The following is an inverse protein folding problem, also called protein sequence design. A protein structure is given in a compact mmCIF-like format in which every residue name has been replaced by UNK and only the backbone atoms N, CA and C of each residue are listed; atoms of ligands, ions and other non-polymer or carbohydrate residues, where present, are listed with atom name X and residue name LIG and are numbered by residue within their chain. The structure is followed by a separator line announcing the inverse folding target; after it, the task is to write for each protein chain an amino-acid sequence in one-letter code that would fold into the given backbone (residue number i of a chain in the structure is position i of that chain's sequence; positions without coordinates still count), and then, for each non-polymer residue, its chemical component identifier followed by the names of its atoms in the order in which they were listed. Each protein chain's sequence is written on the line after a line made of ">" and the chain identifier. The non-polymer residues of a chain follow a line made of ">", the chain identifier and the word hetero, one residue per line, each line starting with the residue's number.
data_IF_922571569226
#
_entry.id   IF_922571569226
#
_cell.length_a   1.000
_cell.length_b   1.000
_cell.length_c   1.000
_cell.angle_alpha   90.00
_cell.angle_beta   90.00
_cell.angle_gamma   90.00
#
_symmetry.space_group_name_H-M   'P 1'
#
loop_
_entity.id
_entity.type
_entity.pdbx_description
1 polymer ?
#
# COMPACT_ATOMS: atom_id res chain seq x y z
N UNK A 1 -1.91 -30.31 -9.74
CA UNK A 1 -2.29 -28.73 -9.56
C UNK A 1 -1.88 -27.57 -10.91
N UNK A 2 -2.44 -26.63 -10.47
CA UNK A 2 -2.46 -25.62 -11.54
C UNK A 2 -0.90 -25.26 -11.65
N UNK A 3 -0.35 -24.91 -10.40
CA UNK A 3 1.31 -24.74 -10.25
C UNK A 3 2.24 -25.62 -11.32
N UNK A 4 2.34 -26.80 -11.04
CA UNK A 4 2.81 -27.98 -11.75
C UNK A 4 2.70 -27.24 -13.51
N UNK A 5 1.59 -27.07 -13.99
CA UNK A 5 2.02 -26.65 -15.78
C UNK A 5 2.13 -25.29 -15.96
N UNK A 6 2.24 -24.16 -15.32
CA UNK A 6 2.46 -23.06 -15.10
C UNK A 6 4.51 -23.23 -15.23
N UNK A 7 4.50 -23.79 -14.16
CA UNK A 7 6.58 -24.46 -14.07
C UNK A 7 6.67 -24.93 -15.24
N UNK A 8 6.15 -25.86 -15.89
CA UNK A 8 6.34 -26.57 -17.31
C UNK A 8 6.21 -25.69 -18.50
N UNK A 9 5.52 -24.51 -18.10
CA UNK A 9 5.71 -23.42 -19.26
C UNK A 9 6.66 -22.56 -18.95
N UNK A 10 7.43 -22.71 -17.72
CA UNK A 10 8.50 -21.77 -17.53
C UNK A 10 8.10 -20.99 -17.16
N UNK A 11 6.53 -20.40 -16.63
CA UNK A 11 6.28 -19.06 -15.47
C UNK A 11 6.45 -19.48 -13.96
N UNK A 12 7.64 -18.13 -13.42
CA UNK A 12 7.96 -18.88 -11.67
C UNK A 12 6.56 -18.45 -11.30
N UNK A 13 5.63 -19.35 -10.06
CA UNK A 13 4.74 -19.37 -9.58
C UNK A 13 5.56 -19.21 -8.28
N UNK A 14 4.32 -17.60 -8.14
CA UNK A 14 5.00 -17.00 -6.31
C UNK A 14 3.38 -17.14 -6.21
N UNK A 15 2.97 -18.07 -5.06
CA UNK A 15 2.46 -18.30 -3.64
C UNK A 15 2.31 -17.27 -2.70
N UNK A 16 0.87 -16.93 -1.56
CA UNK A 16 0.84 -15.91 -1.29
C UNK A 16 1.72 -16.44 -0.26
N UNK A 17 2.52 -16.20 1.24
CA UNK A 17 3.52 -16.32 2.11
C UNK A 17 2.18 -16.67 2.84
N UNK A 18 2.26 -17.48 4.25
CA UNK A 18 1.29 -17.78 5.55
C UNK A 18 2.38 -17.38 6.38
N UNK A 19 1.36 -17.07 7.32
CA UNK A 19 2.19 -16.35 8.65
C UNK A 19 2.73 -17.32 9.62
N UNK A 20 2.10 -18.95 9.67
CA UNK A 20 2.65 -19.69 10.67
C UNK A 20 2.95 -19.61 12.08
N UNK A 21 1.70 -18.70 12.21
CA UNK A 21 1.93 -18.74 13.55
C UNK A 21 2.51 -17.01 14.43
N UNK A 22 3.33 -16.79 13.51
CA UNK A 22 3.89 -15.57 13.40
C UNK A 22 2.96 -14.42 13.74
N UNK A 23 3.85 -13.02 13.76
CA UNK A 23 2.63 -11.59 13.93
C UNK A 23 2.96 -11.12 12.24
N UNK A 24 4.40 -11.51 12.26
CA UNK A 24 4.84 -10.50 10.69
C UNK A 24 5.51 -11.66 9.72
N UNK A 25 5.45 -11.24 8.53
CA UNK A 25 6.52 -11.85 7.71
C UNK A 25 7.91 -11.52 7.42
N UNK A 26 8.33 -12.33 7.45
CA UNK A 26 10.48 -11.91 6.73
C UNK A 26 10.48 -11.05 5.76
N UNK A 27 11.42 -10.38 5.85
CA UNK A 27 11.95 -9.52 4.72
C UNK A 27 11.41 -9.97 3.19
N UNK A 28 11.96 -11.32 2.79
CA UNK A 28 12.17 -11.69 1.71
C UNK A 28 10.32 -11.89 1.52
N UNK A 29 9.96 -12.53 2.22
CA UNK A 29 8.17 -12.87 2.01
C UNK A 29 7.32 -11.97 1.66
N UNK A 30 7.75 -10.64 2.64
CA UNK A 30 6.92 -9.62 2.27
C UNK A 30 7.23 -8.34 1.44
N UNK A 31 8.99 -8.86 0.72
CA UNK A 31 8.81 -8.64 -0.89
C UNK A 31 8.90 -9.23 -1.67
N UNK A 32 8.44 -10.29 -1.90
CA UNK A 32 7.24 -11.69 -2.87
C UNK A 32 6.42 -11.13 -2.82
N UNK A 33 5.58 -10.31 -1.48
CA UNK A 33 4.22 -10.31 -2.05
C UNK A 33 4.19 -8.91 -2.44
N UNK A 34 5.06 -8.01 -2.01
CA UNK A 34 4.81 -6.85 -3.01
C UNK A 34 5.11 -6.41 -4.24
N UNK A 35 6.35 -7.57 -4.63
CA UNK A 35 6.66 -7.97 -6.13
C UNK A 35 5.10 -8.26 -6.72
N UNK A 36 4.30 -9.14 -6.37
CA UNK A 36 2.62 -9.70 -6.55
C UNK A 36 2.18 -8.60 -6.35
N UNK A 37 1.78 -7.74 -5.30
CA UNK A 37 1.09 -6.79 -5.67
C UNK A 37 1.41 -5.51 -6.60
N UNK A 38 2.27 -5.12 -6.80
CA UNK A 38 2.45 -4.32 -8.02
C UNK A 38 2.13 -4.85 -9.45
N UNK A 39 2.41 -6.33 -9.69
CA UNK A 39 1.94 -6.56 -11.18
C UNK A 39 0.33 -6.94 -10.93
N UNK A 40 -0.14 -7.33 -9.37
CA UNK A 40 -1.98 -7.34 -9.68
C UNK A 40 -2.40 -6.62 -10.25
N UNK A 41 -2.20 -5.03 -9.56
CA UNK A 41 -3.22 -4.02 -10.61
C UNK A 41 -3.20 -4.50 -11.68
N UNK A 42 -2.22 -4.37 -12.79
CA UNK A 42 -2.75 -4.77 -14.31
C UNK A 42 -2.93 -5.90 -14.59
N UNK A 43 -2.97 -7.04 -14.14
CA UNK A 43 -4.33 -8.09 -13.95
C UNK A 43 -5.42 -8.01 -13.55
N UNK A 44 -5.85 -7.22 -12.43
CA UNK A 44 -6.96 -6.61 -12.04
C UNK A 44 -7.78 -5.82 -13.01
N UNK A 45 -6.98 -4.74 -13.68
CA UNK A 45 -6.99 -4.03 -14.95
C UNK A 45 -7.47 -4.76 -16.02
N UNK A 46 -6.96 -5.72 -16.98
CA UNK A 46 -7.34 -7.10 -17.54
C UNK A 46 -8.89 -7.28 -17.41
N UNK A 47 -8.86 -7.78 -15.95
CA UNK A 47 -10.24 -8.07 -15.63
C UNK A 47 -11.24 -7.84 -15.72
N UNK A 48 -11.21 -6.41 -14.89
CA UNK A 48 -12.06 -5.64 -14.79
C UNK A 48 -12.85 -5.34 -16.18
N UNK A 49 -11.48 -5.18 -17.66
CA UNK A 49 -11.78 -5.16 -19.13
C UNK A 49 -12.61 -6.09 -19.38
N UNK A 50 -12.10 -7.21 -19.39
CA UNK A 50 -13.04 -8.67 -19.68
C UNK A 50 -14.79 -8.47 -18.88
N UNK A 51 -14.88 -8.00 -17.65
CA UNK A 51 -16.23 -8.07 -16.97
C UNK A 51 -16.68 -7.15 -17.31
N UNK A 52 -16.44 -5.66 -18.54
CA UNK A 52 -17.42 -5.14 -18.96
C UNK A 52 -18.25 -6.32 -20.12
N UNK A 53 -18.24 -6.96 -20.11
CA UNK A 53 -18.78 -8.15 -21.32
C UNK A 53 -19.79 -8.50 -20.55
N UNK A 54 -21.09 -8.47 -20.43
CA UNK A 54 -22.07 -8.88 -19.49
C UNK A 54 -21.99 -10.74 -19.24
N UNK A 55 -22.07 -11.39 -20.29
CA UNK A 55 -21.80 -12.59 -20.06
C UNK A 55 -20.42 -13.34 -19.37
N UNK A 56 -19.15 -12.08 -19.56
CA UNK A 56 -18.10 -12.70 -18.16
C UNK A 56 -18.20 -11.64 -17.21
N UNK A 57 -19.20 -11.16 -16.91
CA UNK A 57 -19.19 -10.22 -15.67
C UNK A 57 -20.39 -11.26 -14.29
N UNK A 58 -20.87 -12.09 -15.44
CA UNK A 58 -21.87 -12.68 -14.35
C UNK A 58 -21.29 -14.64 -14.69
N UNK A 59 -21.95 -14.98 -13.28
CA UNK A 59 -22.05 -16.70 -13.44
C UNK A 59 -22.41 -17.47 -14.67
N UNK A 60 -22.13 -17.95 -15.58
CA UNK A 60 -21.70 -18.31 -16.68
C UNK A 60 -22.34 -19.77 -16.77
N UNK A 61 -23.32 -20.26 -17.64
CA UNK A 61 -24.12 -21.56 -17.48
C UNK A 61 -22.72 -22.56 -17.67
N UNK A 62 -23.16 -24.01 -17.14
CA UNK A 62 -22.45 -25.11 -17.50
C UNK A 62 -22.64 -25.16 -19.16
N UNK A 63 -23.43 -25.30 -19.68
CA UNK A 63 -23.93 -25.77 -20.76
C UNK A 63 -23.19 -24.84 -22.51
N UNK A 64 -22.63 -23.34 -21.71
CA UNK A 64 -21.73 -22.24 -22.21
C UNK A 64 -20.44 -23.08 -22.14
N UNK A 65 -19.39 -23.86 -21.57
CA UNK A 65 -18.44 -24.11 -21.12
C UNK A 65 -17.37 -24.69 -22.09
N UNK A 66 -18.33 -26.20 -22.95
CA UNK A 66 -17.54 -25.58 -24.39
C UNK A 66 -17.18 -24.39 -25.20
N UNK A 67 -17.80 -23.32 -25.09
CA UNK A 67 -17.90 -22.09 -26.02
C UNK A 67 -16.78 -20.95 -25.02
N UNK A 68 -15.91 -21.20 -23.90
CA UNK A 68 -15.92 -20.06 -22.95
C UNK A 68 -14.89 -19.67 -23.41
N UNK A 69 -13.77 -20.57 -24.12
CA UNK A 69 -12.32 -20.16 -24.76
C UNK A 69 -12.70 -19.02 -26.20
N UNK A 70 -13.61 -19.28 -26.54
CA UNK A 70 -14.28 -19.11 -27.96
C UNK A 70 -14.58 -17.46 -27.33
N UNK A 71 -15.29 -17.24 -26.44
CA UNK A 71 -16.40 -16.42 -26.13
C UNK A 71 -15.29 -15.14 -25.43
N UNK A 72 -14.36 -15.86 -24.38
CA UNK A 72 -13.10 -14.72 -23.90
C UNK A 72 -11.83 -14.68 -25.00
N UNK A 73 -12.45 -15.29 -26.12
CA UNK A 73 -11.13 -14.75 -27.52
C UNK A 73 -11.50 -13.62 -27.71
N UNK A 74 -12.63 -13.65 -28.52
CA UNK A 74 -13.65 -12.83 -29.04
C UNK A 74 -13.59 -11.39 -28.10
N UNK A 75 -13.35 -11.19 -26.79
CA UNK A 75 -13.69 -10.23 -25.71
C UNK A 75 -12.52 -9.65 -26.21
N UNK A 76 -11.50 -10.25 -25.71
CA UNK A 76 -9.94 -10.18 -25.86
C UNK A 76 -9.58 -9.30 -26.95
N UNK A 77 -10.19 -10.06 -28.62
CA UNK A 77 -10.02 -9.17 -29.51
C UNK A 77 -10.71 -8.29 -30.19
N UNK A 78 -11.63 -7.85 -29.51
CA UNK A 78 -12.56 -6.72 -29.64
C UNK A 78 -12.28 -5.93 -28.21
N UNK A 79 -11.35 -5.55 -27.36
CA UNK A 79 -10.72 -5.19 -26.42
C UNK A 79 -9.73 -4.69 -27.06
N UNK A 80 -8.47 -5.45 -27.47
CA UNK A 80 -7.16 -5.28 -28.53
C UNK A 80 -7.28 -4.49 -29.93
N UNK A 81 -8.61 -4.25 -30.32
CA UNK A 81 -8.95 -4.12 -31.68
C UNK A 81 -9.65 -2.16 -31.18
N UNK A 82 -9.84 -2.33 -29.99
CA UNK A 82 -10.84 -0.90 -29.60
C UNK A 82 -10.36 -0.18 -28.49
N UNK A 83 -10.06 -1.07 -27.66
CA UNK A 83 -9.59 0.24 -26.44
C UNK A 83 -8.26 0.58 -27.16
N UNK A 84 -7.49 1.29 -25.98
CA UNK A 84 -6.31 1.77 -25.85
C UNK A 84 -5.44 0.43 -24.86
N UNK A 85 -4.56 0.77 -25.21
CA UNK A 85 -3.27 -0.09 -23.97
C UNK A 85 -3.46 0.43 -22.45
N UNK A 86 -3.53 -0.81 -21.53
CA UNK A 86 -4.08 -0.42 -20.15
C UNK A 86 -2.97 0.86 -19.73
N UNK A 87 -1.50 0.44 -19.90
CA UNK A 87 -0.68 1.36 -19.52
C UNK A 87 0.14 1.65 -20.29
N UNK A 88 0.72 2.60 -20.56
CA UNK A 88 2.18 2.81 -21.55
C UNK A 88 3.06 3.43 -20.68
N UNK A 89 4.30 2.60 -20.66
CA UNK A 89 5.37 2.20 -19.64
C UNK A 89 6.22 3.24 -19.69
N UNK A 90 6.35 4.21 -18.39
CA UNK A 90 7.39 5.41 -18.35
C UNK A 90 8.66 4.96 -18.01
N UNK A 91 9.66 6.22 -18.14
CA UNK A 91 10.99 5.99 -17.47
C UNK A 91 10.82 5.27 -16.00
N UNK A 92 10.57 6.30 -15.67
CA UNK A 92 9.72 6.37 -14.42
C UNK A 92 9.23 4.76 -13.43
N UNK A 93 8.28 4.37 -14.25
CA UNK A 93 8.24 2.62 -14.26
C UNK A 93 9.54 2.09 -14.22
N UNK A 94 10.42 2.09 -15.10
CA UNK A 94 11.43 1.18 -15.15
C UNK A 94 12.80 1.31 -14.25
N UNK A 95 12.73 2.79 -13.71
CA UNK A 95 13.61 3.57 -12.13
C UNK A 95 12.63 2.54 -10.92
N UNK A 96 11.89 2.41 -11.25
CA UNK A 96 10.95 1.85 -9.80
C UNK A 96 11.15 0.77 -9.78
N UNK A 97 10.96 -0.20 -10.76
CA UNK A 97 11.58 -1.15 -11.31
C UNK A 97 13.04 -1.72 -11.11
N UNK A 98 13.47 -0.87 -10.91
CA UNK A 98 15.47 -0.95 -11.03
C UNK A 98 15.72 -0.32 -9.28
N UNK A 99 14.47 0.49 -8.83
CA UNK A 99 14.74 0.54 -7.19
C UNK A 99 14.07 -0.81 -6.62
N UNK A 100 13.02 -1.39 -6.66
CA UNK A 100 12.44 -2.41 -6.31
C UNK A 100 13.56 -4.11 -6.25
N UNK A 101 14.16 -3.78 -7.16
CA UNK A 101 14.61 -5.26 -7.89
C UNK A 101 16.40 -4.95 -6.98
N UNK A 102 16.97 -3.25 -6.35
CA UNK A 102 17.91 -3.24 -6.01
C UNK A 102 17.45 -3.27 -4.17
N UNK A 103 16.45 -3.11 -4.18
CA UNK A 103 16.17 -3.02 -2.39
C UNK A 103 15.93 -4.51 -2.02
N UNK A 104 16.06 -5.70 -3.07
CA UNK A 104 15.51 -7.34 -2.89
C UNK A 104 16.10 -7.55 -1.66
N UNK A 105 17.33 -7.73 -1.95
CA UNK A 105 18.09 -8.39 -0.70
C UNK A 105 18.82 -7.72 0.41
N UNK A 106 18.08 -6.13 0.74
CA UNK A 106 18.34 -5.20 1.51
C UNK A 106 18.08 -5.50 3.10
N UNK A 107 18.91 -6.16 3.84
CA UNK A 107 18.07 -6.57 5.31
C UNK A 107 17.87 -5.13 6.34
N UNK A 108 16.65 -5.37 6.53
CA UNK A 108 16.38 -3.93 7.18
C UNK A 108 17.33 -3.62 8.58
N UNK A 109 17.85 -2.82 8.68
CA UNK A 109 18.72 -2.54 9.87
C UNK A 109 18.19 -1.86 10.84
N UNK A 110 17.28 -1.33 10.92
CA UNK A 110 16.56 -0.44 11.52
C UNK A 110 15.47 -1.16 12.28
N UNK A 111 14.87 -2.28 12.01
CA UNK A 111 13.95 -3.43 12.69
C UNK A 111 14.66 -3.67 13.59
N UNK A 112 15.88 -4.34 13.51
CA UNK A 112 17.18 -5.04 14.46
C UNK A 112 17.67 -3.69 15.26
N UNK A 113 17.61 -2.35 15.05
CA UNK A 113 17.78 -1.46 15.95
C UNK A 113 16.72 -1.26 17.01
N UNK A 114 15.41 -1.20 16.28
CA UNK A 114 14.18 -1.03 17.36
C UNK A 114 14.19 -2.07 18.45
N UNK A 115 14.78 -3.24 17.75
CA UNK A 115 14.70 -4.22 19.05
C UNK A 115 15.91 -4.38 19.90
N UNK A 116 17.18 -4.17 19.67
CA UNK A 116 18.50 -3.73 20.50
C UNK A 116 18.75 -2.70 21.32
N UNK A 117 17.18 -2.03 20.84
CA UNK A 117 17.03 -0.92 21.91
C UNK A 117 15.68 -0.67 22.82
N UNK A 118 15.50 -2.33 22.69
CA UNK A 118 13.95 -2.51 23.24
C UNK A 118 12.89 -1.22 22.88
N UNK A 119 12.80 -0.41 21.55
CA UNK A 119 12.08 0.16 21.39
C UNK A 119 10.63 0.11 20.92
N UNK A 120 10.63 -1.32 20.14
CA UNK A 120 9.34 -1.88 19.64
C UNK A 120 8.34 -2.47 21.46
N UNK A 121 8.71 -2.83 22.41
CA UNK A 121 7.86 -3.07 23.39
C UNK A 121 8.29 -2.18 24.88
N UNK A 122 9.04 -1.14 24.89
CA UNK A 122 8.92 -0.02 26.11
C UNK A 122 8.24 1.03 25.72
N UNK A 123 6.73 0.89 26.28
CA UNK A 123 6.09 2.85 26.15
C UNK A 123 6.82 3.84 26.43
N UNK A 124 7.70 3.76 28.03
CA UNK A 124 8.50 4.56 28.55
C UNK A 124 9.15 5.39 27.97
N UNK A 125 9.86 4.72 26.85
CA UNK A 125 11.14 5.33 25.96
C UNK A 125 10.38 6.30 25.00
N UNK A 126 8.65 6.64 25.26
CA UNK A 126 7.87 7.44 24.15
C UNK A 126 7.31 8.57 24.92
N UNK A 127 7.59 9.54 24.42
CA UNK A 127 7.06 10.86 24.85
C UNK A 127 5.72 11.01 23.56
N UNK A 128 4.81 11.92 24.55
CA UNK A 128 3.49 12.18 23.55
C UNK A 128 4.29 13.35 22.56
N UNK A 129 4.28 14.07 21.70
CA UNK A 129 4.55 15.17 21.25
C UNK A 129 3.20 16.13 21.32
N UNK A 130 2.87 17.70 21.32
CA UNK A 130 2.05 18.40 20.65
C UNK A 130 2.26 18.59 19.21
N UNK A 131 1.14 18.71 18.56
CA UNK A 131 1.05 19.20 17.19
C UNK A 131 2.12 20.27 16.71
N UNK A 132 2.54 20.77 17.16
CA UNK A 132 3.19 21.95 16.79
C UNK A 132 5.01 21.19 16.68
N UNK A 133 5.39 20.63 18.10
CA UNK A 133 6.60 19.87 18.51
C UNK A 133 7.50 19.08 17.47
N UNK A 134 7.41 19.49 15.99
CA UNK A 134 7.48 18.49 14.84
C UNK A 134 7.46 19.32 13.56
N UNK A 135 7.19 20.00 13.47
CA UNK A 135 6.40 20.92 12.29
C UNK A 135 7.92 21.63 11.58
N UNK A 136 8.88 21.77 12.35
CA UNK A 136 10.19 22.72 11.80
C UNK A 136 11.55 21.39 11.34
N UNK A 137 11.11 20.27 12.37
CA UNK A 137 12.16 19.08 12.21
C UNK A 137 11.73 18.22 11.21
N UNK A 138 10.45 17.99 10.37
CA UNK A 138 10.56 16.45 9.33
C UNK A 138 9.77 16.90 8.53
N UNK A 139 11.05 16.08 7.45
CA UNK A 139 10.93 16.81 6.05
C UNK A 139 9.24 17.06 5.35
N UNK A 140 9.72 18.36 4.29
CA UNK A 140 8.26 18.16 3.72
C UNK A 140 9.07 17.99 2.03
N UNK A 141 7.46 17.38 1.32
CA UNK A 141 8.33 16.50 0.63
C UNK A 141 6.54 16.58 -0.49
N UNK A 142 7.01 16.33 -1.87
CA UNK A 142 5.94 16.26 -2.51
C UNK A 142 5.40 14.91 -2.83
N UNK A 143 3.61 14.56 -3.33
CA UNK A 143 3.27 12.82 -3.37
C UNK A 143 3.70 12.56 -4.60
N UNK A 144 5.01 12.85 -5.19
CA UNK A 144 5.54 11.92 -6.34
C UNK A 144 6.85 11.61 -5.36
N UNK A 145 7.71 12.08 -4.65
CA UNK A 145 8.49 11.74 -3.81
C UNK A 145 8.35 10.79 -3.22
N UNK A 146 7.22 10.64 -2.09
CA UNK A 146 6.71 9.78 -1.42
C UNK A 146 6.13 8.46 -2.45
N UNK A 147 5.57 8.61 -3.50
CA UNK A 147 5.54 7.20 -4.39
C UNK A 147 6.55 6.77 -5.18
N UNK A 148 7.69 7.56 -5.21
CA UNK A 148 8.47 7.23 -5.98
C UNK A 148 10.26 6.56 -5.61
N UNK A 149 10.31 7.25 -3.80
CA UNK A 149 11.02 6.83 -2.91
C UNK A 149 10.99 6.00 -2.08
N UNK A 150 9.65 6.21 -1.60
CA UNK A 150 9.17 5.50 -0.08
C UNK A 150 7.77 4.50 -0.02
N UNK A 151 6.76 4.85 -1.04
CA UNK A 151 5.90 3.75 -0.92
C UNK A 151 6.27 2.52 -2.50
N UNK A 152 6.91 3.06 -3.51
CA UNK A 152 7.07 2.41 -4.96
C UNK A 152 5.70 2.43 -5.64
N UNK A 153 4.70 3.07 -5.34
CA UNK A 153 3.70 2.98 -6.02
C UNK A 153 2.03 3.37 -5.20
N UNK A 154 1.27 4.41 -5.95
CA UNK A 154 0.58 5.16 -5.47
C UNK A 154 -0.59 4.42 -4.50
N UNK A 155 -0.98 3.49 -4.70
CA UNK A 155 -2.12 2.56 -4.15
C UNK A 155 -1.71 2.73 -2.07
N UNK A 156 -0.66 2.78 -2.02
CA UNK A 156 -0.69 2.92 -0.58
C UNK A 156 -1.01 4.33 -0.07
N UNK A 157 -0.56 5.17 -1.02
CA UNK A 157 -0.92 6.58 -0.96
C UNK A 157 -2.10 6.82 -1.26
N UNK A 158 -3.17 6.18 -2.25
CA UNK A 158 -4.79 6.41 -2.00
C UNK A 158 -5.14 5.98 -0.71
N UNK A 159 -4.64 4.82 -0.16
CA UNK A 159 -5.15 4.76 1.36
C UNK A 159 -4.52 5.65 2.53
N UNK A 160 -3.65 6.30 2.26
CA UNK A 160 -2.98 7.34 3.05
C UNK A 160 -3.53 7.88 3.88
N UNK A 161 -4.64 8.58 3.16
CA UNK A 161 -5.54 9.69 4.04
C UNK A 161 -6.61 9.33 4.58
N UNK A 162 -7.52 8.53 4.35
CA UNK A 162 -8.42 7.57 5.26
C UNK A 162 -7.57 6.79 6.57
N UNK A 163 -6.45 6.49 6.50
CA UNK A 163 -6.07 6.22 7.86
C UNK A 163 -5.84 7.44 8.53
N UNK A 164 -5.16 8.66 7.90
CA UNK A 164 -4.80 9.64 8.82
C UNK A 164 -6.43 10.73 8.99
N UNK A 165 -7.40 9.76 8.70
CA UNK A 165 -8.56 10.66 8.88
C UNK A 165 -8.95 10.09 10.49
N UNK A 166 -9.04 8.51 10.26
CA UNK A 166 -9.04 8.04 11.66
C UNK A 166 -8.08 8.05 12.59
N UNK A 167 -7.11 8.25 12.67
CA UNK A 167 -6.07 8.34 13.01
C UNK A 167 -6.29 10.07 14.13
N UNK A 168 -6.88 11.20 12.81
CA UNK A 168 -6.91 12.54 13.95
C UNK A 168 -8.15 12.37 14.31
N UNK A 169 -8.97 11.67 14.52
CA UNK A 169 -10.50 11.66 14.55
C UNK A 169 -11.15 12.56 13.78
N UNK A 170 -10.59 12.70 12.46
CA UNK A 170 -11.65 13.74 11.76
C UNK A 170 -12.00 13.47 10.51
N UNK A 171 -13.15 13.64 10.11
CA UNK A 171 -13.48 13.83 8.39
C UNK A 171 -12.88 15.08 7.79
N UNK A 172 -12.27 14.33 6.69
CA UNK A 172 -12.21 15.55 5.41
C UNK A 172 -10.84 16.00 5.90
N UNK A 173 -10.02 15.81 7.20
CA UNK A 173 -9.01 16.20 8.36
C UNK A 173 -9.39 17.95 8.23
N UNK A 174 -11.20 18.08 8.67
CA UNK A 174 -11.67 19.30 8.55
C UNK A 174 -11.83 19.79 10.10
N UNK A 175 -12.03 18.79 11.06
CA UNK A 175 -12.04 19.54 12.49
C UNK A 175 -10.54 19.58 13.26
N UNK A 176 -10.33 19.89 14.67
CA UNK A 176 -9.48 20.02 15.39
C UNK A 176 -8.54 18.52 14.94
N UNK A 177 -7.78 18.41 14.15
CA UNK A 177 -6.68 17.36 13.67
C UNK A 177 -5.88 16.86 15.27
N UNK A 178 -6.07 15.73 15.83
CA UNK A 178 -5.44 15.45 16.84
C UNK A 178 -4.77 13.69 16.70
N UNK A 179 -3.50 14.67 15.75
CA UNK A 179 -3.11 13.06 15.42
C UNK A 179 -1.79 13.23 16.55
N UNK A 180 -2.17 11.65 17.07
CA UNK A 180 -1.15 11.43 17.97
C UNK A 180 0.13 11.10 17.02
N UNK A 181 1.40 11.07 17.97
CA UNK A 181 2.44 11.47 17.50
C UNK A 181 3.44 10.97 18.95
N UNK A 182 4.67 10.22 19.04
CA UNK A 182 5.48 9.93 20.12
C UNK A 182 6.97 10.10 19.17
N UNK A 183 8.02 11.03 20.21
CA UNK A 183 9.14 10.91 19.82
C UNK A 183 9.83 10.05 20.95
N UNK A 184 11.06 9.38 20.52
CA UNK A 184 11.84 8.35 21.36
C UNK A 184 12.61 9.65 22.02
N UNK A 185 12.94 9.17 23.44
CA UNK A 185 13.71 9.80 24.42
C UNK A 185 15.16 9.85 23.59
N UNK A 186 15.47 9.01 23.67
CA UNK A 186 17.29 8.01 23.23
C UNK A 186 17.41 8.82 21.91
N UNK A 187 16.38 8.63 21.49
CA UNK A 187 16.90 8.68 19.64
C UNK A 187 15.48 10.22 19.36
N UNK A 188 15.82 11.00 19.16
CA UNK A 188 15.26 12.31 18.57
C UNK A 188 14.76 12.21 17.51
N UNK A 189 15.75 11.53 16.30
CA UNK A 189 15.45 11.43 15.08
C UNK A 189 14.47 10.17 15.05
N UNK A 190 13.56 9.76 15.91
CA UNK A 190 13.20 8.41 15.85
C UNK A 190 11.56 8.94 16.34
N UNK A 191 10.23 8.83 15.69
CA UNK A 191 9.06 9.26 15.77
C UNK A 191 8.20 8.05 15.37
N UNK A 192 6.89 7.59 16.31
CA UNK A 192 6.22 6.46 16.31
C UNK A 192 4.93 7.47 16.30
N UNK A 193 3.79 6.57 15.20
CA UNK A 193 2.37 7.15 15.51
C UNK A 193 1.28 6.09 15.51
N UNK A 194 0.99 5.80 16.72
CA UNK A 194 0.18 4.21 17.00
C UNK A 194 -0.61 4.57 16.43
N UNK A 195 -1.43 3.43 15.44
CA UNK A 195 -2.80 3.82 14.55
C UNK A 195 -3.82 2.43 14.91
N UNK A 196 -4.69 2.69 14.68
CA UNK A 196 -5.81 1.45 14.74
C UNK A 196 -5.83 0.49 13.41
N UNK A 197 -6.09 -0.50 14.03
CA UNK A 197 -6.54 -1.63 12.34
C UNK A 197 -7.60 -1.02 11.94
N UNK A 198 -8.08 -1.11 10.90
CA UNK A 198 -9.28 -1.18 10.17
C UNK A 198 -10.25 -2.30 9.80
N UNK A 199 -9.15 -3.56 10.33
CA UNK A 199 -10.22 -4.86 10.00
C UNK A 199 -9.72 -5.23 10.90
N UNK A 200 -9.43 -5.23 12.40
CA UNK A 200 -9.17 -6.34 13.58
C UNK A 200 -9.33 -5.43 14.34
N UNK A 201 -10.29 -5.28 15.09
CA UNK A 201 -11.29 -4.49 16.31
C UNK A 201 -9.75 -5.11 17.57
N UNK A 202 -9.73 -3.79 17.93
CA UNK A 202 -8.52 -3.73 19.06
C UNK A 202 -6.75 -4.33 19.08
N UNK A 203 -6.64 -4.67 17.88
CA UNK A 203 -5.44 -4.13 17.46
C UNK A 203 -4.89 -2.96 16.90
N UNK A 204 -4.10 -2.45 17.55
CA UNK A 204 -2.85 -1.18 17.59
C UNK A 204 -1.73 -1.41 16.55
N UNK A 205 -1.58 -0.85 15.31
CA UNK A 205 0.01 -1.06 14.71
C UNK A 205 0.93 0.15 15.36
N UNK A 206 2.18 -0.01 14.86
CA UNK A 206 3.22 1.19 15.19
C UNK A 206 4.01 1.51 14.42
N UNK A 207 3.37 2.20 13.22
CA UNK A 207 4.62 2.46 12.20
C UNK A 207 5.40 3.89 13.09
N UNK A 208 6.95 3.75 12.74
CA UNK A 208 7.70 3.98 13.14
C UNK A 208 8.44 4.55 12.31
N UNK A 209 9.26 6.22 12.43
CA UNK A 209 10.00 6.27 11.49
C UNK A 209 11.17 7.08 11.74
N UNK A 210 12.09 7.07 10.98
CA UNK A 210 13.31 7.61 11.40
C UNK A 210 13.81 8.82 10.17
N UNK A 211 14.49 9.71 9.97
CA UNK A 211 14.37 11.19 9.51
C UNK A 211 15.13 11.69 10.22
N UNK A 212 15.34 12.88 9.44
CA UNK A 212 16.70 14.12 9.36
C UNK A 212 15.28 15.45 9.02
N UNK A 213 15.17 16.92 9.19
CA UNK A 213 15.32 18.06 8.39
C UNK A 213 15.04 17.68 6.70
N UNK A 214 15.77 16.67 6.32
CA UNK A 214 15.19 16.87 4.50
C UNK A 214 15.05 15.50 4.40
N UNK A 215 15.37 14.30 5.20
CA UNK A 215 14.87 12.94 4.20
C UNK A 215 14.52 11.77 5.10
N UNK A 216 13.54 10.99 4.83
CA UNK A 216 13.47 10.38 5.73
C UNK A 216 14.29 8.77 5.29
N UNK A 217 14.93 8.34 6.75
CA UNK A 217 15.79 7.29 6.69
C UNK A 217 15.78 6.25 6.10
N UNK A 218 14.87 5.38 7.80
CA UNK A 218 13.92 4.76 7.07
C UNK A 218 12.78 4.20 7.86
N UNK A 219 12.05 3.14 8.25
CA UNK A 219 10.87 3.08 8.52
C UNK A 219 10.32 1.83 8.92
N UNK A 220 9.93 1.11 9.99
CA UNK A 220 9.58 -0.16 10.26
C UNK A 220 7.75 0.09 10.55
N UNK A 221 6.69 -1.07 10.60
CA UNK A 221 5.64 -0.98 11.06
C UNK A 221 5.25 -2.76 11.74
N UNK A 222 5.05 -3.20 12.61
CA UNK A 222 4.13 -4.31 13.14
C UNK A 222 3.40 -5.17 12.41
N UNK A 223 2.67 -4.43 11.77
CA UNK A 223 1.67 -4.96 10.37
C UNK A 223 2.09 -6.10 9.68
N UNK A 224 1.89 -6.87 9.01
CA UNK A 224 1.96 -8.47 8.44
C UNK A 224 3.28 -8.25 7.36
N UNK A 225 2.91 -6.87 6.49
CA UNK A 225 4.25 -6.47 5.79
C UNK A 225 5.25 -5.50 5.99
N UNK A 226 4.99 -5.05 7.34
CA UNK A 226 5.69 -3.83 7.44
C UNK A 226 7.22 -4.23 7.96
N UNK A 227 7.89 -5.28 7.72
CA UNK A 227 9.06 -5.89 7.49
C UNK A 227 9.78 -6.16 5.90
N UNK A 228 9.33 -5.57 5.06
CA UNK A 228 9.59 -5.85 3.57
C UNK A 228 10.39 -4.54 3.70
N UNK A 229 11.82 -4.88 2.72
CA UNK A 229 12.53 -3.58 2.04
C UNK A 229 11.60 -2.97 1.48
N UNK A 230 10.93 -3.58 0.52
CA UNK A 230 10.68 -2.53 -1.01
C UNK A 230 9.25 -1.90 -0.66
N UNK A 231 9.72 -0.71 -0.42
CA UNK A 231 8.66 0.39 -0.36
C UNK A 231 8.15 0.13 0.93
N UNK A 232 6.48 0.81 1.41
CA UNK A 232 5.75 1.14 2.38
C UNK A 232 4.71 0.27 2.45
N UNK A 233 4.32 0.32 3.94
CA UNK A 233 2.36 -0.43 4.44
C UNK A 233 1.89 1.08 4.49
N UNK A 234 0.71 0.82 4.31
CA UNK A 234 -0.40 2.24 4.49
C UNK A 234 -0.40 3.03 5.58
N UNK A 235 -0.01 2.08 6.86
CA UNK A 235 0.17 2.81 8.58
C UNK A 235 1.43 3.94 8.06
N UNK A 236 2.42 3.34 7.27
CA UNK A 236 4.11 4.22 6.85
C UNK A 236 3.43 5.06 5.80
N UNK A 237 2.59 4.81 5.20
CA UNK A 237 2.31 6.20 3.68
C UNK A 237 1.62 7.09 4.55
N UNK A 238 0.59 6.86 5.48
CA UNK A 238 -0.12 7.50 5.99
C UNK A 238 0.45 8.45 7.10
N UNK A 239 1.42 8.03 7.62
CA UNK A 239 2.10 8.68 8.67
C UNK A 239 3.41 9.83 7.67
N UNK A 240 3.71 9.61 6.94
CA UNK A 240 4.49 10.26 6.15
C UNK A 240 3.79 11.53 5.26
N UNK A 241 3.01 10.55 4.74
CA UNK A 241 1.88 12.04 3.81
C UNK A 241 1.42 13.16 4.36
N UNK A 242 0.79 12.21 5.88
CA UNK A 242 0.38 13.69 6.78
C UNK A 242 0.92 14.32 7.06
N UNK A 243 2.15 13.84 7.75
CA UNK A 243 3.28 14.80 8.29
C UNK A 243 4.19 15.59 7.10
N UNK A 244 4.79 15.04 5.96
CA UNK A 244 5.91 15.70 4.97
C UNK A 244 4.72 16.43 3.79
N UNK A 245 3.38 15.89 3.51
CA UNK A 245 2.82 16.96 2.32
C UNK A 245 1.12 17.47 3.06
N UNK A 246 0.69 16.49 3.43
CA UNK A 246 -0.99 17.40 3.64
C UNK A 246 -0.94 18.17 4.71
N UNK A 247 -0.21 18.63 5.67
CA UNK A 247 -0.03 19.43 7.09
C UNK A 247 0.19 20.71 6.35
N UNK A 248 0.81 20.82 5.18
CA UNK A 248 1.05 22.00 4.59
C UNK A 248 0.12 22.25 3.37
N UNK A 249 -0.65 21.93 3.52
CA UNK A 249 -1.55 22.71 2.09
C UNK A 249 -2.78 23.43 2.70
N UNK A 250 -2.22 24.87 2.05
CA UNK A 250 -2.81 26.15 2.31
C UNK A 250 -4.72 25.97 2.20
N UNK A 251 -5.18 25.72 3.26
CA UNK A 251 -6.77 25.61 3.27
C UNK A 251 -7.76 25.20 2.22
N UNK A 252 -7.21 24.93 1.28
CA UNK A 252 -8.25 24.38 -0.01
C UNK A 252 -8.79 22.66 0.16
N UNK A 253 -9.43 22.29 1.48
CA UNK A 253 -10.23 21.79 2.09
C UNK A 253 -11.63 21.23 1.43
N UNK A 254 -11.13 20.62 -0.14
CA UNK A 254 -12.39 20.15 -0.77
C UNK A 254 -12.26 19.25 -1.59
N UNK A 255 -12.60 18.11 -1.06
CA UNK A 255 -12.86 16.49 -1.79
C UNK A 255 -13.29 15.82 -0.78
N UNK A 256 -14.18 15.00 -1.63
CA UNK A 256 -14.96 14.58 -0.53
C UNK A 256 -14.66 13.05 0.06
N UNK A 257 -14.70 13.02 0.97
CA UNK A 257 -14.93 11.67 2.00
C UNK A 257 -16.28 11.27 2.52
N UNK A 258 -16.23 9.90 2.29
CA UNK A 258 -17.34 8.81 2.00
C UNK A 258 -17.87 7.88 1.12
N UNK A 259 -17.18 8.73 -0.14
CA UNK A 259 -17.87 8.20 -1.34
C UNK A 259 -16.51 7.45 -2.07
N UNK A 260 -16.13 6.92 -1.45
CA UNK A 260 -14.92 5.34 -1.53
C UNK A 260 -15.88 4.45 -2.76
N UNK A 261 -17.08 4.21 -2.13
CA UNK A 261 -17.97 3.74 -3.24
C UNK A 261 -18.95 4.21 -4.03
N UNK A 262 -19.20 5.89 -4.47
CA UNK A 262 -19.92 6.47 -5.42
C UNK A 262 -18.79 7.25 -6.29
N UNK A 263 -17.33 7.16 -5.87
CA UNK A 263 -16.41 7.03 -6.68
C UNK A 263 -16.03 5.47 -7.68
N UNK A 264 -16.55 4.41 -7.17
CA UNK A 264 -16.79 3.23 -8.09
C UNK A 264 -17.55 3.38 -9.30
N UNK A 265 -17.51 4.50 -10.26
CA UNK A 265 -18.45 4.44 -11.17
C UNK A 265 -18.78 3.40 -12.46
N UNK A 266 -19.05 3.16 -12.77
CA UNK A 266 -19.43 1.85 -13.69
C UNK A 266 -18.16 1.59 -14.45
N UNK A 267 -17.80 0.81 -14.49
CA UNK A 267 -16.82 -0.18 -15.18
C UNK A 267 -16.75 0.38 -17.15
N UNK A 268 -17.82 1.03 -17.46
CA UNK A 268 -17.60 1.51 -18.67
C UNK A 268 -16.85 3.45 -18.27
N UNK A 269 -16.74 4.03 -17.31
CA UNK A 269 -16.45 5.36 -17.79
C UNK A 269 -14.88 5.91 -16.75
N UNK A 270 -14.22 4.63 -16.12
CA UNK A 270 -13.09 5.08 -15.31
C UNK A 270 -11.49 4.99 -16.23
N UNK A 271 -11.17 5.77 -15.78
CA UNK A 271 -9.62 5.69 -15.96
C UNK A 271 -8.89 5.48 -14.27
N UNK A 272 -8.23 4.58 -13.99
CA UNK A 272 -7.01 4.58 -12.76
C UNK A 272 -8.13 4.41 -11.20
N UNK A 273 -8.52 3.44 -12.01
CA UNK A 273 -8.74 1.82 -10.85
C UNK A 273 -10.18 1.71 -9.98
N UNK A 274 -10.33 0.67 -9.55
CA UNK A 274 -10.88 -0.49 -8.86
C UNK A 274 -9.61 -1.10 -7.76
N UNK A 275 -10.80 -2.00 -7.14
CA UNK A 275 -9.71 -2.55 -5.45
C UNK A 275 -9.90 -3.89 -5.76
N UNK A 276 -9.12 -4.85 -4.88
CA UNK A 276 -9.60 -5.84 -4.26
C UNK A 276 -8.51 -6.19 -2.73
N UNK A 277 -10.03 -6.00 -1.78
CA UNK A 277 -9.26 -6.60 -0.60
C UNK A 277 -8.87 -8.36 -0.30
N UNK A 278 -8.09 -8.52 -1.26
CA UNK A 278 -7.75 -9.92 -0.57
C UNK A 278 -6.18 -10.27 -0.10
N UNK A 279 -5.98 -9.26 1.34
CA UNK A 279 -5.34 -10.11 2.59
C UNK A 279 -6.48 -11.23 2.71
N UNK A 280 -6.34 -11.92 2.15
CA UNK A 280 -6.81 -13.25 3.06
C UNK A 280 -5.85 -14.12 4.12
N UNK A 281 -6.31 -13.43 4.75
CA UNK A 281 -5.41 -13.80 6.53
C UNK A 281 -6.50 -15.12 6.94
N UNK A 282 -6.03 -16.33 6.03
CA UNK A 282 -6.92 -17.33 6.43
C UNK A 282 -6.73 -17.91 7.44
N UNK A 283 -8.18 -18.47 8.33
CA UNK A 283 -8.38 -18.79 9.72
C UNK A 283 -9.46 -19.48 9.92
#
# INVERSE_FOLDING_TARGET
>A
DSVEIMEELGLNVALPSFLNGRHQFTTDEANQSRYVTKIRWMVEAVNSRIKQFKFLSNTVQNSSLPYLEQYLSIACALINRYQSPLKTNTSEDAEIGQKMIALRNQKKKFETFLDKNNLKKQSSKWERLNHTDIMDEFPVLCENDIVNNISLGIFQLKRARSYAEERAATTNLTGPVNYPIYRCKDFPDIIRAPTRSAHKNRITYNPTIKFTSNEILDWWCDCTIGNGSIGCCSHIASFIWFLSYERWQDNNRYMPSGDFIDYVVDSSQISDFYDSTDDEDNN
#
